data_IF_274485207491
#
_entry.id   IF_274485207491
#
_cell.length_a   1.000
_cell.length_b   1.000
_cell.length_c   1.000
_cell.angle_alpha   90.00
_cell.angle_beta   90.00
_cell.angle_gamma   90.00
#
_symmetry.space_group_name_H-M   'P 1'
#
loop_
_entity.id
_entity.type
_entity.pdbx_description
1 polymer ?
#
# COMPACT_ATOMS: atom_id res chain seq x y z
N UNK A 1 1.15 3.58 9.85
CA UNK A 1 0.50 4.84 10.42
C UNK A 1 2.39 5.66 11.56
N UNK A 2 2.38 4.95 12.32
CA UNK A 2 3.64 5.46 13.53
C UNK A 2 4.88 5.26 12.93
N UNK A 3 4.75 5.09 12.04
CA UNK A 3 6.72 5.23 10.93
C UNK A 3 6.34 5.98 10.63
N UNK A 4 5.81 7.09 10.15
CA UNK A 4 5.68 8.30 9.27
C UNK A 4 6.23 9.90 10.94
N UNK A 5 6.45 10.46 9.64
CA UNK A 5 7.74 11.54 10.80
C UNK A 5 6.63 12.35 11.47
N UNK A 6 5.76 12.45 11.18
CA UNK A 6 4.30 13.59 11.93
C UNK A 6 3.91 12.87 13.25
N UNK A 7 4.44 11.50 13.35
CA UNK A 7 3.67 10.69 14.37
C UNK A 7 5.03 10.39 15.38
N UNK A 8 6.38 10.35 15.38
CA UNK A 8 7.41 10.43 16.16
C UNK A 8 7.28 11.02 17.76
N UNK A 9 6.44 11.73 17.51
CA UNK A 9 6.26 12.45 19.31
C UNK A 9 4.91 12.57 19.89
N UNK A 10 4.30 11.91 19.29
CA UNK A 10 2.75 11.71 19.39
C UNK A 10 2.73 10.86 21.41
N UNK A 11 2.01 10.68 21.77
CA UNK A 11 0.94 10.09 23.06
C UNK A 11 0.53 8.92 22.33
N UNK A 12 1.01 7.54 22.25
CA UNK A 12 0.10 6.80 21.42
C UNK A 12 0.60 4.99 22.68
N UNK A 13 -0.07 4.28 22.24
CA UNK A 13 -0.13 3.08 22.94
C UNK A 13 0.20 1.81 21.95
N UNK A 14 1.18 0.76 21.84
CA UNK A 14 1.33 -0.28 21.03
C UNK A 14 0.87 -1.21 21.98
N UNK A 15 0.01 -2.45 21.78
CA UNK A 15 0.01 -3.93 22.57
C UNK A 15 0.71 -4.92 21.58
N UNK A 16 1.48 -5.67 21.59
CA UNK A 16 2.11 -6.67 21.08
C UNK A 16 2.75 -5.69 19.78
N UNK A 17 3.02 -6.27 19.06
CA UNK A 17 3.68 -6.17 17.64
C UNK A 17 2.65 -5.64 16.45
N UNK A 18 3.44 -5.22 15.55
CA UNK A 18 2.78 -4.85 14.21
C UNK A 18 3.03 -5.17 12.83
N UNK A 19 3.43 -6.55 13.29
CA UNK A 19 3.81 -7.14 11.84
C UNK A 19 2.54 -7.16 11.03
N UNK A 20 1.69 -7.26 10.67
CA UNK A 20 1.16 -7.00 9.24
C UNK A 20 1.04 -5.74 9.09
N UNK A 21 0.98 -5.14 9.61
CA UNK A 21 0.90 -3.24 9.53
C UNK A 21 2.17 -2.82 8.68
N UNK A 22 3.42 -3.28 9.63
CA UNK A 22 4.96 -3.64 8.55
C UNK A 22 4.62 -4.09 7.41
N UNK A 23 4.51 -4.96 7.50
CA UNK A 23 4.19 -5.89 6.34
C UNK A 23 3.37 -5.26 4.92
N UNK A 24 2.08 -4.44 5.57
CA UNK A 24 1.74 -3.73 4.42
C UNK A 24 2.56 -2.67 3.77
N UNK A 25 3.05 -2.05 5.18
CA UNK A 25 3.88 -0.92 4.33
C UNK A 25 5.12 -0.69 3.63
N UNK A 26 5.94 -1.88 3.75
CA UNK A 26 6.86 -2.15 3.08
C UNK A 26 6.75 -2.93 1.54
N UNK A 27 5.64 -3.95 1.54
CA UNK A 27 5.54 -5.16 0.55
C UNK A 27 3.78 -4.96 -0.08
N UNK A 28 2.88 -3.80 0.23
CA UNK A 28 1.79 -3.39 -0.10
C UNK A 28 1.96 -2.48 -1.06
N UNK A 29 1.56 -2.42 -2.50
CA UNK A 29 1.19 -1.15 -3.22
C UNK A 29 0.04 -1.35 -3.64
N UNK A 30 -0.73 -0.16 -4.36
CA UNK A 30 -2.27 -0.59 -4.70
C UNK A 30 -2.06 -0.04 -6.21
N UNK A 31 -3.20 -0.73 -7.19
CA UNK A 31 -3.84 -0.52 -8.38
C UNK A 31 -5.16 0.26 -8.48
N UNK A 32 -4.76 1.04 -9.08
CA UNK A 32 -6.60 1.81 -9.74
C UNK A 32 -7.13 1.25 -10.34
N UNK A 33 -8.54 1.00 -9.93
CA UNK A 33 -9.78 0.37 -10.08
C UNK A 33 -10.71 1.44 -9.78
N UNK A 34 -10.62 2.74 -10.34
CA UNK A 34 -11.96 3.35 -10.84
C UNK A 34 -12.68 3.39 -11.84
N UNK A 35 -13.77 3.77 -11.60
CA UNK A 35 -14.86 3.21 -12.66
C UNK A 35 -14.44 3.81 -14.23
N UNK A 36 -13.64 4.63 -13.74
CA UNK A 36 -13.24 5.71 -15.64
C UNK A 36 -12.20 4.84 -16.31
N UNK A 37 -11.69 3.98 -15.60
CA UNK A 37 -10.66 3.03 -16.21
C UNK A 37 -10.69 1.61 -17.03
N UNK A 38 -10.78 2.06 -18.62
CA UNK A 38 -11.34 1.38 -19.53
C UNK A 38 -10.19 0.21 -19.53
N UNK A 39 -10.69 -1.54 -20.08
CA UNK A 39 -10.20 -2.02 -20.15
C UNK A 39 -8.85 -2.51 -20.62
N UNK A 40 -8.38 -1.16 -21.76
CA UNK A 40 -7.15 -1.49 -22.61
C UNK A 40 -5.98 -1.17 -21.51
N UNK A 41 -7.01 -0.24 -20.46
CA UNK A 41 -5.70 0.55 -19.09
C UNK A 41 -5.53 -0.86 -18.01
N UNK A 42 -6.65 -1.44 -17.95
CA UNK A 42 -6.52 -2.57 -16.87
C UNK A 42 -5.38 -3.73 -18.25
N UNK A 43 -5.27 -3.94 -19.20
CA UNK A 43 -4.68 -4.85 -19.76
C UNK A 43 -3.18 -4.59 -19.65
N UNK A 44 -3.20 -3.28 -19.85
CA UNK A 44 -1.60 -2.34 -19.83
C UNK A 44 -1.13 -3.34 -18.25
N UNK A 45 -1.84 -2.63 -17.61
CA UNK A 45 -1.44 -2.46 -16.30
C UNK A 45 -0.94 -4.29 -16.21
N UNK A 46 -1.88 -5.39 -16.13
CA UNK A 46 -1.85 -6.58 -16.22
C UNK A 46 -0.20 -7.06 -17.27
N UNK A 47 -0.25 -6.52 -18.17
CA UNK A 47 0.64 -6.71 -18.59
C UNK A 47 2.43 -6.45 -18.25
N UNK A 48 2.36 -5.25 -17.63
CA UNK A 48 3.49 -4.75 -17.09
C UNK A 48 3.99 -5.56 -15.80
N UNK A 49 2.81 -6.00 -14.61
CA UNK A 49 2.86 -6.22 -14.05
C UNK A 49 3.51 -8.22 -13.86
N UNK A 50 2.67 -8.77 -15.64
CA UNK A 50 3.66 -10.05 -16.12
C UNK A 50 4.99 -9.70 -16.21
N UNK A 51 5.25 -8.80 -16.88
CA UNK A 51 6.60 -8.09 -17.00
C UNK A 51 8.03 -8.50 -16.70
N UNK A 52 7.51 -7.79 -15.27
CA UNK A 52 8.65 -7.62 -14.58
C UNK A 52 8.95 -9.04 -13.76
#
# INVERSE_FOLDING_TARGET
LLRQPAYQHISHRVVGDLKNTDKIMRDGFGVGVYPGITEEMLDYIIEKINYF
#
